data_IF_477417973324
#
_entry.id   IF_477417973324
#
_cell.length_a   1.000
_cell.length_b   1.000
_cell.length_c   1.000
_cell.angle_alpha   90.00
_cell.angle_beta   90.00
_cell.angle_gamma   90.00
#
_symmetry.space_group_name_H-M   'P 1'
#
loop_
_entity.id
_entity.type
_entity.pdbx_description
1 polymer ?
#
# COMPACT_ATOMS: atom_id res chain seq x y z
N UNK A 1 19.26 -12.18 28.57
CA UNK A 1 18.81 -11.33 27.53
C UNK A 1 17.40 -11.40 27.37
N UNK A 2 16.69 -10.37 27.58
CA UNK A 2 15.69 -10.32 28.15
C UNK A 2 15.07 -9.51 27.21
N UNK A 3 13.80 -10.35 26.15
CA UNK A 3 13.61 -9.39 25.18
C UNK A 3 12.75 -8.57 25.34
N UNK A 4 13.33 -7.50 24.57
CA UNK A 4 12.21 -5.97 25.05
C UNK A 4 10.76 -6.37 24.07
N UNK A 5 10.08 -7.34 24.28
CA UNK A 5 8.83 -7.52 23.50
C UNK A 5 8.80 -8.69 22.71
N UNK A 6 7.49 -8.80 21.78
CA UNK A 6 7.39 -9.84 20.83
C UNK A 6 7.06 -8.84 20.03
N UNK A 7 8.14 -9.68 18.68
CA UNK A 7 7.50 -8.78 17.35
C UNK A 7 6.41 -9.64 16.85
N UNK A 8 5.44 -8.86 16.14
CA UNK A 8 4.41 -9.45 15.71
C UNK A 8 4.38 -8.94 13.92
N UNK A 9 4.41 -10.05 13.39
CA UNK A 9 4.12 -9.82 11.76
C UNK A 9 2.83 -10.20 11.34
N UNK A 10 2.02 -11.12 11.70
CA UNK A 10 0.55 -11.18 10.68
C UNK A 10 -0.22 -12.09 11.18
N UNK A 11 -1.32 -12.10 11.02
CA UNK A 11 -2.63 -13.35 11.85
C UNK A 11 -2.49 -14.22 10.28
N UNK A 12 -2.78 -15.00 11.19
CA UNK A 12 -3.02 -16.38 9.94
C UNK A 12 -3.85 -17.49 10.61
N UNK A 13 -4.08 -18.27 9.74
CA UNK A 13 -4.83 -19.67 10.28
C UNK A 13 -4.13 -20.56 11.11
N UNK A 14 -4.95 -21.20 12.07
CA UNK A 14 -3.99 -21.96 13.67
C UNK A 14 -3.73 -23.23 12.63
N UNK A 15 -4.05 -23.83 11.88
CA UNK A 15 -3.22 -24.98 10.98
C UNK A 15 -2.16 -24.91 10.30
N UNK A 16 -2.19 -23.37 9.70
CA UNK A 16 -1.09 -23.20 8.52
C UNK A 16 0.10 -23.42 9.62
N UNK A 17 1.46 -24.48 8.96
CA UNK A 17 2.70 -24.02 9.41
C UNK A 17 3.47 -22.61 8.34
N UNK A 18 4.47 -22.78 9.37
CA UNK A 18 5.67 -21.83 8.87
C UNK A 18 6.36 -21.95 7.49
N UNK A 19 6.87 -21.53 6.89
CA UNK A 19 7.64 -21.84 5.52
C UNK A 19 9.02 -22.20 6.32
N UNK A 20 9.91 -23.44 6.00
CA UNK A 20 11.19 -24.15 6.65
C UNK A 20 11.83 -22.64 6.49
N UNK A 21 12.20 -22.11 5.53
CA UNK A 21 13.68 -21.16 5.19
C UNK A 21 12.95 -19.95 5.92
N UNK A 22 12.05 -19.65 6.06
CA UNK A 22 11.65 -17.96 6.45
C UNK A 22 12.21 -17.64 7.92
N UNK A 23 12.47 -15.87 7.88
CA UNK A 23 13.63 -15.57 8.88
C UNK A 23 12.89 -14.22 8.84
N UNK A 24 12.70 -13.92 10.63
CA UNK A 24 12.43 -13.31 10.83
C UNK A 24 13.13 -11.45 10.71
N UNK A 25 12.43 -10.62 11.52
CA UNK A 25 13.85 -9.45 10.96
C UNK A 25 14.73 -9.60 12.33
N UNK A 26 15.86 -8.67 12.16
CA UNK A 26 16.86 -8.72 12.80
C UNK A 26 18.11 -8.85 11.94
N UNK A 27 19.37 -8.43 12.50
CA UNK A 27 20.37 -9.41 12.38
C UNK A 27 21.67 -9.65 13.94
N UNK A 28 21.56 -11.20 13.80
CA UNK A 28 20.92 -12.08 12.96
C UNK A 28 19.61 -11.81 12.69
N UNK A 29 18.92 -13.06 11.41
CA UNK A 29 17.58 -12.64 11.45
C UNK A 29 16.57 -13.55 12.82
N UNK A 30 15.90 -12.76 13.08
CA UNK A 30 15.30 -13.72 14.06
C UNK A 30 14.54 -14.78 14.35
N UNK A 31 14.41 -16.27 15.01
CA UNK A 31 13.83 -16.76 14.82
C UNK A 31 11.77 -16.80 15.15
N UNK A 32 11.25 -17.47 13.51
CA UNK A 32 10.05 -17.02 13.77
C UNK A 32 9.26 -18.70 14.74
N UNK A 33 8.33 -18.55 15.19
CA UNK A 33 7.58 -19.29 16.01
C UNK A 33 5.77 -18.61 15.37
N UNK A 34 4.92 -19.36 16.23
CA UNK A 34 3.32 -19.20 15.86
C UNK A 34 2.77 -18.95 17.72
N UNK A 35 2.14 -18.36 18.18
CA UNK A 35 1.28 -18.14 19.08
C UNK A 35 -0.06 -18.40 18.51
N UNK A 36 -0.82 -19.57 18.78
CA UNK A 36 -2.16 -19.98 18.75
C UNK A 36 -3.23 -19.56 19.51
N UNK A 37 -4.46 -19.51 19.07
CA UNK A 37 -5.50 -18.88 19.51
C UNK A 37 -6.69 -19.18 18.79
N UNK A 38 -7.65 -20.58 19.37
CA UNK A 38 -9.02 -20.88 18.79
C UNK A 38 -8.42 -21.02 17.53
N UNK A 39 -9.07 -20.76 16.20
CA UNK A 39 -8.86 -21.33 14.81
C UNK A 39 -7.77 -20.40 14.29
N UNK A 40 -7.21 -19.30 14.52
CA UNK A 40 -6.17 -18.67 14.27
C UNK A 40 -4.80 -18.51 14.69
N UNK A 41 -3.84 -18.04 14.25
CA UNK A 41 -2.62 -18.02 15.46
C UNK A 41 -1.55 -16.38 14.70
N UNK A 42 -0.66 -15.57 15.85
CA UNK A 42 0.03 -14.99 15.37
C UNK A 42 1.80 -15.52 14.53
N UNK A 43 2.11 -14.91 14.01
CA UNK A 43 3.47 -15.02 13.83
C UNK A 43 4.25 -14.13 14.15
N UNK A 44 5.35 -14.75 14.99
CA UNK A 44 6.31 -14.35 15.56
C UNK A 44 7.21 -13.66 16.10
N UNK A 45 8.58 -13.26 16.24
CA UNK A 45 9.35 -13.52 16.81
C UNK A 45 9.71 -12.95 17.83
N UNK A 46 10.62 -12.43 18.77
CA UNK A 46 11.38 -11.60 19.49
C UNK A 46 11.85 -10.77 18.97
N UNK A 47 11.37 -9.30 19.59
CA UNK A 47 11.37 -8.09 19.41
C UNK A 47 13.57 -7.93 18.90
N UNK A 48 13.67 -7.33 18.03
CA UNK A 48 15.29 -7.20 17.67
C UNK A 48 15.65 -5.60 18.86
N UNK A 49 16.86 -6.29 19.64
CA UNK A 49 17.80 -4.95 20.54
C UNK A 49 17.15 -3.50 19.28
N UNK A 50 16.93 -2.79 20.00
CA UNK A 50 16.80 -1.07 18.74
C UNK A 50 16.36 -1.19 17.81
N UNK A 51 15.04 -1.85 17.61
CA UNK A 51 14.08 -2.17 16.17
C UNK A 51 13.99 -0.67 16.21
N UNK A 52 14.61 -0.19 14.64
CA UNK A 52 14.80 0.67 13.19
C UNK A 52 14.02 0.39 12.66
N UNK A 53 13.00 1.33 11.59
CA UNK A 53 12.32 1.10 10.06
C UNK A 53 13.86 1.28 9.18
N UNK A 54 14.81 0.30 9.59
CA UNK A 54 16.20 -0.16 8.75
C UNK A 54 15.43 -0.39 7.28
N UNK A 55 16.04 0.01 5.91
CA UNK A 55 16.07 -0.57 5.02
C UNK A 55 15.96 -2.33 5.07
N UNK A 56 16.53 -3.10 5.38
CA UNK A 56 17.15 -4.30 5.52
C UNK A 56 16.02 -4.68 6.09
N UNK A 57 15.40 -4.05 7.24
CA UNK A 57 14.76 -4.60 8.18
C UNK A 57 13.19 -4.62 7.75
N UNK A 58 12.79 -3.60 7.28
CA UNK A 58 11.68 -3.67 6.25
C UNK A 58 11.09 -4.33 5.22
N UNK A 59 12.27 -4.53 4.17
CA UNK A 59 12.48 -5.38 3.81
C UNK A 59 12.37 -7.32 4.03
N UNK A 60 12.35 -7.27 5.31
CA UNK A 60 12.73 -8.77 5.89
C UNK A 60 11.51 -8.99 6.37
N UNK A 61 10.89 -8.18 6.62
CA UNK A 61 9.03 -8.04 7.10
C UNK A 61 8.74 -8.07 6.11
N UNK A 62 8.79 -7.87 4.89
CA UNK A 62 7.86 -7.30 3.63
C UNK A 62 8.07 -8.96 3.01
N UNK A 63 9.06 -9.38 2.97
CA UNK A 63 9.58 -10.59 2.25
C UNK A 63 8.61 -11.84 3.32
N UNK A 64 9.00 -11.81 4.68
CA UNK A 64 8.15 -13.03 5.48
C UNK A 64 6.60 -12.54 4.70
N UNK A 65 5.57 -11.84 4.96
CA UNK A 65 4.39 -11.58 4.06
C UNK A 65 3.92 -11.71 3.19
N UNK A 66 5.31 -11.91 1.95
CA UNK A 66 4.50 -12.27 0.80
C UNK A 66 4.70 -13.75 0.64
N UNK A 67 5.90 -14.44 1.43
CA UNK A 67 5.62 -15.93 1.47
C UNK A 67 4.52 -16.71 2.54
N UNK A 68 4.12 -15.76 3.38
CA UNK A 68 3.25 -15.83 4.31
C UNK A 68 1.79 -15.93 3.11
N UNK A 69 1.65 -14.93 2.55
CA UNK A 69 0.63 -14.59 1.81
C UNK A 69 0.67 -15.62 0.36
N UNK A 70 1.39 -16.38 -0.18
CA UNK A 70 1.84 -16.98 -1.00
C UNK A 70 1.00 -18.61 -1.02
N UNK A 71 1.31 -18.49 0.72
CA UNK A 71 0.54 -19.92 1.39
C UNK A 71 -0.71 -19.78 1.54
N UNK A 72 -1.52 -18.63 1.44
CA UNK A 72 -2.86 -18.58 1.93
C UNK A 72 -3.24 -17.42 2.59
N UNK A 73 -4.35 -16.92 2.99
CA UNK A 73 -4.46 -15.37 3.64
C UNK A 73 -3.80 -15.39 4.45
N UNK A 74 -3.95 -13.71 4.83
CA UNK A 74 -2.94 -13.25 6.04
C UNK A 74 -3.27 -11.75 6.44
N UNK A 75 -3.99 -11.39 7.33
CA UNK A 75 -3.82 -10.47 8.17
C UNK A 75 -2.40 -9.53 8.32
N UNK A 76 -1.52 -9.28 7.78
CA UNK A 76 -0.48 -8.35 7.69
C UNK A 76 -0.66 -7.33 8.54
N UNK A 77 0.57 -7.08 10.05
CA UNK A 77 0.62 -6.34 10.36
C UNK A 77 2.04 -5.27 10.22
N UNK A 78 1.55 -4.25 10.66
CA UNK A 78 2.15 -3.19 9.78
C UNK A 78 3.60 -3.24 10.83
N UNK A 79 4.73 -2.66 9.95
CA UNK A 79 6.48 -2.88 10.91
C UNK A 79 6.33 -2.43 11.62
N UNK A 80 7.21 -3.00 12.81
CA UNK A 80 7.38 -2.44 14.64
C UNK A 80 6.25 -2.29 15.40
N UNK A 81 5.28 -3.15 14.77
CA UNK A 81 4.17 -4.29 15.81
C UNK A 81 4.84 -4.97 16.98
N UNK A 82 4.98 -4.21 18.21
CA UNK A 82 5.80 -5.09 19.41
C UNK A 82 4.78 -5.08 20.93
N UNK A 83 4.65 -6.67 20.98
CA UNK A 83 3.68 -6.84 22.29
C UNK A 83 5.05 -6.87 23.36
N UNK A 84 4.34 -6.24 24.11
CA UNK A 84 4.96 -6.44 26.10
C UNK A 84 5.38 -7.86 25.86
N UNK A 85 4.86 -8.56 26.25
CA UNK A 85 5.11 -10.43 25.63
C UNK A 85 3.75 -11.08 25.27
N UNK A 86 4.00 -12.47 25.21
CA UNK A 86 3.15 -13.59 24.41
C UNK A 86 1.89 -13.43 24.92
N UNK A 87 1.48 -13.36 26.19
CA UNK A 87 0.21 -13.67 26.80
C UNK A 87 -0.25 -12.25 26.51
N UNK A 88 -0.45 -11.22 26.06
CA UNK A 88 -0.57 -10.03 25.42
C UNK A 88 -1.13 -10.13 24.20
N UNK A 89 -0.10 -10.70 23.52
CA UNK A 89 -0.55 -11.56 21.75
C UNK A 89 -1.97 -12.55 21.77
N UNK A 90 -1.91 -13.28 22.88
CA UNK A 90 -2.71 -14.75 23.05
C UNK A 90 -4.20 -13.80 23.82
N UNK A 91 -4.34 -12.91 24.23
CA UNK A 91 -5.17 -12.21 24.97
C UNK A 91 -5.82 -11.11 23.42
N UNK A 92 -5.21 -10.69 22.99
CA UNK A 92 -5.50 -9.55 21.80
C UNK A 92 -5.90 -10.47 20.32
N UNK A 93 -5.70 -11.71 20.58
CA UNK A 93 -6.10 -12.81 19.46
C UNK A 93 -7.31 -13.11 19.78
N UNK A 94 -7.41 -14.19 21.22
CA UNK A 94 -8.63 -14.28 22.00
C UNK A 94 -9.55 -13.31 21.75
N UNK A 95 -9.93 -11.65 21.60
CA UNK A 95 -10.70 -11.15 22.10
C UNK A 95 -11.11 -10.42 20.58
N UNK A 96 -10.43 -11.05 19.69
CA UNK A 96 -10.47 -10.29 18.49
C UNK A 96 -10.79 -11.64 17.24
N UNK A 97 -10.81 -12.91 17.98
CA UNK A 97 -10.76 -14.33 17.23
C UNK A 97 -11.67 -13.94 16.09
N UNK A 98 -13.18 -13.79 16.11
CA UNK A 98 -14.64 -14.24 15.06
C UNK A 98 -13.90 -12.94 13.84
N UNK A 99 -13.82 -11.62 14.34
CA UNK A 99 -13.28 -10.61 13.32
C UNK A 99 -12.14 -11.38 12.56
N UNK A 100 -11.10 -11.35 13.14
CA UNK A 100 -9.81 -11.53 12.46
C UNK A 100 -10.05 -12.97 11.43
N UNK A 101 -11.05 -14.35 12.05
CA UNK A 101 -11.42 -15.35 10.84
C UNK A 101 -11.65 -14.71 9.59
N UNK A 102 -13.09 -13.56 10.58
CA UNK A 102 -14.04 -13.25 9.14
C UNK A 102 -13.05 -12.86 7.89
N UNK A 103 -12.09 -11.50 8.67
CA UNK A 103 -11.01 -11.30 7.54
C UNK A 103 -10.46 -11.62 6.44
N UNK A 104 -9.76 -13.17 6.95
CA UNK A 104 -9.15 -14.15 6.90
C UNK A 104 -9.74 -14.40 5.54
N UNK A 105 -11.42 -14.87 5.88
CA UNK A 105 -11.93 -15.69 4.99
C UNK A 105 -12.35 -14.72 3.78
N UNK A 106 -12.05 -13.17 4.03
CA UNK A 106 -12.84 -12.65 3.07
C UNK A 106 -11.42 -12.55 2.40
N UNK A 107 -10.22 -12.33 2.89
CA UNK A 107 -8.73 -12.39 1.92
C UNK A 107 -8.82 -13.41 1.53
N UNK A 108 -9.66 -15.04 1.30
CA UNK A 108 -9.08 -15.72 0.83
C UNK A 108 -8.68 -15.82 -0.54
N UNK A 109 -7.44 -16.40 -0.92
CA UNK A 109 -7.40 -15.80 -2.66
C UNK A 109 -7.49 -14.65 -3.26
N UNK A 110 -6.81 -13.94 -2.71
CA UNK A 110 -6.93 -12.27 -3.04
C UNK A 110 -5.18 -11.69 -2.47
N UNK A 111 -5.40 -10.73 -3.13
CA UNK A 111 -3.86 -10.38 -3.18
C UNK A 111 -4.21 -8.63 -3.48
N UNK A 112 -3.38 -7.98 -2.91
CA UNK A 112 -3.76 -5.95 -2.91
C UNK A 112 -2.86 -5.72 -4.08
N UNK A 113 -3.73 -5.03 -4.72
CA UNK A 113 -3.18 -4.12 -6.07
C UNK A 113 -3.34 -2.62 -5.53
N UNK A 114 -2.26 -2.02 -5.93
CA UNK A 114 -2.31 -0.42 -5.11
C UNK A 114 -1.94 0.59 -6.70
N UNK A 115 -2.82 1.46 -7.01
CA UNK A 115 -2.70 2.31 -8.22
C UNK A 115 -2.64 3.62 -7.52
N UNK A 116 -1.36 4.55 -8.02
CA UNK A 116 -1.67 6.01 -7.47
C UNK A 116 -1.38 6.55 -9.10
N UNK A 117 -2.23 7.69 -8.83
CA UNK A 117 -2.86 8.53 -10.37
C UNK A 117 -1.54 9.68 -9.90
N UNK A 118 -0.83 10.07 -11.06
CA UNK A 118 -0.50 11.59 -10.77
C UNK A 118 -0.27 12.79 -12.20
N UNK A 119 0.03 13.64 -11.64
CA UNK A 119 -0.54 14.45 -13.36
C UNK A 119 1.11 14.05 -14.27
N UNK A 120 0.75 13.78 -15.43
CA UNK A 120 1.78 13.45 -16.25
C UNK A 120 2.89 14.53 -16.67
N UNK A 121 4.38 13.61 -16.57
CA UNK A 121 5.46 14.46 -16.75
C UNK A 121 5.55 15.09 -17.85
N UNK A 122 5.60 14.53 -18.75
CA UNK A 122 5.48 15.14 -20.70
C UNK A 122 4.12 15.48 -21.00
N UNK A 123 3.32 15.81 -20.68
CA UNK A 123 2.02 16.78 -21.33
C UNK A 123 2.09 18.31 -21.38
N UNK A 124 3.04 18.81 -21.48
CA UNK A 124 3.05 20.06 -21.59
C UNK A 124 2.64 20.58 -22.84
N UNK A 125 3.43 20.10 -24.27
CA UNK A 125 2.89 20.22 -25.24
C UNK A 125 1.69 20.00 -25.78
N UNK A 126 0.60 19.32 -25.44
CA UNK A 126 -0.58 18.42 -25.77
C UNK A 126 -1.80 19.39 -24.80
N UNK A 127 -1.13 19.74 -23.26
CA UNK A 127 -1.55 21.18 -22.15
C UNK A 127 -2.03 22.14 -23.36
N UNK A 128 -0.90 22.89 -23.72
CA UNK A 128 -0.69 24.42 -24.54
C UNK A 128 -1.41 24.05 -25.57
N UNK A 129 -1.49 22.89 -26.06
CA UNK A 129 -2.70 22.90 -27.23
C UNK A 129 -4.01 22.48 -27.34
N UNK A 130 -4.42 22.18 -25.83
CA UNK A 130 -5.95 22.19 -25.71
C UNK A 130 -6.22 22.85 -24.48
N UNK A 131 -5.64 23.08 -23.55
CA UNK A 131 -6.10 24.42 -22.88
C UNK A 131 -6.06 25.99 -23.47
N UNK A 132 -6.89 26.47 -23.44
CA UNK A 132 -7.55 28.25 -24.17
C UNK A 132 -6.20 28.74 -23.03
N UNK A 133 -6.51 28.63 -21.66
CA UNK A 133 -6.42 29.67 -20.65
C UNK A 133 -5.21 29.63 -20.40
N UNK A 134 -4.56 28.08 -20.21
CA UNK A 134 -2.49 28.23 -20.45
C UNK A 134 -2.02 28.86 -21.61
N UNK A 135 -2.66 28.35 -22.48
CA UNK A 135 -2.00 29.15 -24.26
C UNK A 135 -2.02 30.29 -24.20
N UNK A 136 -3.23 31.50 -23.77
CA UNK A 136 -3.35 32.66 -23.48
C UNK A 136 -2.36 33.09 -22.61
N UNK A 137 -1.71 32.56 -21.31
CA UNK A 137 -1.20 32.93 -20.38
C UNK A 137 -0.03 32.85 -20.56
N UNK A 138 0.49 31.93 -21.84
CA UNK A 138 1.96 31.40 -22.32
C UNK A 138 2.37 32.55 -23.39
N UNK A 139 1.06 33.31 -24.18
CA UNK A 139 1.39 34.31 -24.84
C UNK A 139 1.74 35.92 -24.14
N UNK A 140 0.74 35.75 -23.29
CA UNK A 140 1.42 37.12 -22.26
C UNK A 140 2.48 37.23 -21.98
N UNK A 141 3.12 35.75 -20.83
CA UNK A 141 4.82 36.01 -20.52
C UNK A 141 5.20 36.03 -21.85
N UNK A 142 5.03 35.64 -23.09
CA UNK A 142 6.17 35.98 -24.36
C UNK A 142 6.02 37.41 -24.12
N UNK A 143 4.99 37.67 -24.56
CA UNK A 143 5.09 38.92 -24.86
C UNK A 143 5.57 40.19 -23.55
N UNK A 144 5.11 39.99 -22.41
CA UNK A 144 5.67 40.82 -21.12
C UNK A 144 6.50 39.48 -20.29
N UNK A 145 7.71 39.20 -20.38
CA UNK A 145 8.72 38.66 -19.62
C UNK A 145 8.65 39.37 -17.87
N UNK A 146 7.75 38.85 -17.09
CA UNK A 146 7.85 39.30 -15.60
C UNK A 146 7.90 37.90 -15.10
N UNK A 147 8.43 38.19 -13.67
CA UNK A 147 8.01 37.38 -12.45
C UNK A 147 6.83 37.24 -11.98
N UNK A 148 6.04 37.72 -12.12
CA UNK A 148 3.72 37.58 -11.89
C UNK A 148 3.74 36.89 -13.19
N UNK A 149 4.08 37.07 -14.40
CA UNK A 149 3.12 36.88 -15.41
C UNK A 149 3.91 35.02 -15.63
N UNK A 150 4.92 35.07 -15.38
CA UNK A 150 5.56 33.53 -14.84
C UNK A 150 5.22 32.85 -14.38
N UNK A 151 4.93 33.21 -12.51
CA UNK A 151 4.21 32.65 -11.49
C UNK A 151 2.98 32.31 -12.06
N UNK A 152 2.02 32.91 -12.90
CA UNK A 152 0.73 33.06 -13.25
C UNK A 152 0.40 31.76 -14.06
N UNK A 153 1.63 31.90 -14.96
CA UNK A 153 1.69 30.51 -16.20
C UNK A 153 1.86 29.48 -15.27
N UNK A 154 3.05 29.26 -14.63
CA UNK A 154 3.29 28.14 -13.49
C UNK A 154 2.05 27.59 -12.73
N UNK A 155 1.54 28.26 -12.43
CA UNK A 155 -0.07 28.22 -11.40
C UNK A 155 -0.97 27.24 -12.27
N UNK A 156 -1.26 28.22 -13.09
CA UNK A 156 -2.14 27.46 -14.53
C UNK A 156 -1.75 26.09 -14.95
N UNK A 157 -0.66 26.06 -15.50
CA UNK A 157 0.23 24.54 -15.84
C UNK A 157 -0.41 23.78 -14.65
N UNK A 158 0.27 23.73 -13.66
CA UNK A 158 0.18 23.14 -12.37
C UNK A 158 -1.41 22.63 -12.00
N UNK A 159 -2.45 23.63 -12.30
CA UNK A 159 -3.73 23.02 -12.13
C UNK A 159 -4.07 22.11 -13.07
N UNK A 160 -4.18 22.61 -14.46
CA UNK A 160 -4.87 21.91 -15.47
C UNK A 160 -3.89 20.67 -15.11
N UNK A 161 -2.96 20.84 -15.47
CA UNK A 161 -2.30 19.19 -15.51
C UNK A 161 -2.62 18.41 -14.31
N UNK A 162 -3.04 18.57 -12.92
CA UNK A 162 -3.26 18.39 -11.74
C UNK A 162 -5.26 17.81 -12.20
N UNK A 163 -5.93 18.73 -12.65
CA UNK A 163 -6.95 18.19 -13.08
C UNK A 163 -7.38 17.37 -13.99
N UNK A 164 -6.49 17.18 -14.83
CA UNK A 164 -6.16 16.60 -16.44
C UNK A 164 -6.63 15.16 -15.25
N UNK A 165 -5.57 15.51 -14.32
CA UNK A 165 -5.08 13.55 -14.09
C UNK A 165 -5.74 13.01 -12.95
N UNK A 166 -6.68 13.84 -12.64
CA UNK A 166 -7.92 13.97 -11.64
C UNK A 166 -9.10 12.86 -12.37
N UNK A 167 -9.30 13.75 -13.22
CA UNK A 167 -10.29 13.48 -14.61
C UNK A 167 -9.84 11.50 -14.97
N UNK A 168 -8.67 11.93 -15.45
CA UNK A 168 -8.20 10.23 -15.45
C UNK A 168 -7.80 9.34 -14.54
N UNK A 169 -7.71 10.06 -13.57
CA UNK A 169 -7.89 9.22 -12.30
C UNK A 169 -9.29 8.23 -11.95
N UNK A 170 -10.19 9.08 -12.19
CA UNK A 170 -11.93 9.08 -12.04
C UNK A 170 -12.12 7.88 -13.21
N UNK A 171 -11.73 8.01 -14.25
CA UNK A 171 -11.60 7.15 -15.15
C UNK A 171 -11.10 5.45 -14.83
N UNK A 172 -10.12 5.23 -14.61
CA UNK A 172 -9.42 4.11 -14.38
C UNK A 172 -9.87 3.99 -12.88
N UNK A 173 -10.69 4.46 -12.47
CA UNK A 173 -11.15 4.02 -10.72
C UNK A 173 -12.56 3.18 -11.68
N UNK A 174 -13.13 3.75 -12.25
CA UNK A 174 -14.30 3.49 -12.85
C UNK A 174 -14.03 1.83 -13.50
N UNK A 175 -12.78 2.01 -14.34
CA UNK A 175 -12.44 0.85 -15.30
C UNK A 175 -12.28 -0.10 -14.64
N UNK A 176 -11.66 0.06 -13.23
CA UNK A 176 -10.58 -1.24 -12.81
C UNK A 176 -11.69 -1.72 -11.45
N UNK A 177 -12.48 -0.69 -10.50
CA UNK A 177 -13.05 -1.67 -9.89
C UNK A 177 -14.01 -2.64 -10.00
N UNK A 178 -15.17 -2.77 -11.16
CA UNK A 178 -15.81 -3.76 -11.94
C UNK A 178 -15.01 -5.09 -11.73
N UNK A 179 -13.56 -4.95 -11.78
CA UNK A 179 -12.36 -6.50 -12.16
C UNK A 179 -11.82 -6.71 -10.66
N UNK A 180 -12.30 -5.93 -9.09
CA UNK A 180 -11.76 -5.81 -8.11
C UNK A 180 -12.87 -6.00 -7.11
N UNK A 181 -12.73 -7.27 -6.29
CA UNK A 181 -13.74 -7.45 -4.95
C UNK A 181 -13.97 -6.32 -3.92
N UNK A 182 -12.91 -5.79 -4.02
CA UNK A 182 -13.57 -4.48 -2.67
C UNK A 182 -12.14 -3.41 -3.19
N UNK A 183 -12.46 -2.27 -3.13
CA UNK A 183 -11.72 -0.79 -3.33
C UNK A 183 -11.65 -0.23 -1.82
N UNK A 184 -10.31 -0.04 -1.23
CA UNK A 184 -9.97 1.02 -0.26
C UNK A 184 -9.04 2.44 -0.55
N UNK A 185 -9.73 3.43 0.29
CA UNK A 185 -8.95 4.95 -0.36
C UNK A 185 -7.27 4.27 0.50
N UNK A 186 -6.04 4.74 0.00
CA UNK A 186 -4.73 5.10 0.34
C UNK A 186 -5.21 6.76 0.98
N UNK A 187 -3.48 6.09 1.80
CA UNK A 187 -3.42 7.84 2.54
C UNK A 187 -2.92 8.79 1.25
N UNK A 188 -3.25 10.28 1.99
CA UNK A 188 -2.86 11.44 0.89
C UNK A 188 -1.35 11.19 0.52
N UNK A 189 -1.34 11.08 -0.69
CA UNK A 189 0.14 11.25 -1.24
C UNK A 189 0.31 12.50 -2.08
N UNK A 190 1.69 13.36 -1.46
CA UNK A 190 1.95 14.39 -2.19
C UNK A 190 2.34 14.63 -3.40
N UNK A 191 1.10 15.20 -4.39
CA UNK A 191 1.32 14.89 -6.04
C UNK A 191 0.75 14.24 -6.46
N UNK A 192 0.24 13.05 -5.76
CA UNK A 192 -1.01 12.30 -6.58
C UNK A 192 -2.00 13.07 -6.21
N UNK A 193 -3.16 12.57 -7.03
CA UNK A 193 -4.61 12.93 -7.60
C UNK A 193 -5.60 11.93 -6.85
N UNK A 194 -4.94 10.15 -7.10
CA UNK A 194 -5.81 9.36 -6.62
C UNK A 194 -4.84 8.08 -5.94
N UNK A 195 -4.91 7.67 -4.80
CA UNK A 195 -4.21 6.58 -4.62
C UNK A 195 -5.22 5.71 -3.52
N UNK A 196 -5.57 4.27 -4.50
CA UNK A 196 -6.77 3.58 -4.45
C UNK A 196 -5.84 2.22 -4.59
N UNK A 197 -6.35 1.18 -3.06
CA UNK A 197 -5.51 0.20 -3.00
C UNK A 197 -7.40 -0.83 -3.51
N UNK A 198 -6.73 -2.25 -4.49
CA UNK A 198 -8.18 -2.65 -4.92
C UNK A 198 -7.60 -4.23 -4.67
N UNK A 199 -8.37 -4.86 -3.78
CA UNK A 199 -8.56 -6.38 -3.50
C UNK A 199 -8.92 -6.75 -4.18
N UNK A 200 -8.03 -7.79 -5.16
CA UNK A 200 -8.01 -8.49 -6.21
C UNK A 200 -8.22 -10.39 -6.38
N UNK A 201 -8.73 -10.82 -6.86
CA UNK A 201 -8.65 -12.59 -7.19
C UNK A 201 -7.14 -12.76 -7.72
N UNK A 202 -6.10 -13.55 -6.93
CA UNK A 202 -5.04 -14.04 -7.30
C UNK A 202 -5.30 -14.18 -8.43
N UNK A 203 -5.56 -15.58 -9.12
CA UNK A 203 -5.87 -15.94 -10.30
C UNK A 203 -6.65 -14.78 -11.45
N UNK A 204 -6.61 -13.46 -11.33
CA UNK A 204 -7.10 -12.81 -11.92
C UNK A 204 -5.73 -11.42 -11.93
N UNK A 205 -5.36 -11.40 -10.68
CA UNK A 205 -3.80 -10.45 -10.91
C UNK A 205 -2.83 -9.48 -11.79
N UNK A 206 -2.82 -10.72 -12.73
CA UNK A 206 -2.03 -10.38 -14.25
C UNK A 206 -3.04 -9.93 -14.86
N UNK A 207 -3.98 -10.27 -15.39
CA UNK A 207 -5.29 -9.42 -16.22
C UNK A 207 -5.92 -7.77 -15.78
N UNK A 208 -5.70 -8.00 -14.05
CA UNK A 208 -5.91 -6.41 -13.55
C UNK A 208 -4.97 -5.80 -13.74
N UNK A 209 -3.74 -6.05 -13.39
CA UNK A 209 -2.33 -5.12 -13.75
C UNK A 209 -2.33 -5.22 -15.01
N UNK A 210 -2.70 -5.77 -16.07
CA UNK A 210 -2.50 -5.93 -17.59
C UNK A 210 -3.82 -4.64 -18.29
N UNK A 211 -5.35 -4.57 -17.30
CA UNK A 211 -5.77 -3.28 -17.88
C UNK A 211 -5.35 -2.07 -17.30
N UNK A 212 -5.05 -2.16 -16.14
CA UNK A 212 -4.05 -0.84 -15.77
C UNK A 212 -3.20 -0.27 -16.60
N UNK A 213 -2.12 -1.11 -16.60
CA UNK A 213 -0.88 -0.80 -17.65
C UNK A 213 -1.65 -0.03 -19.29
N UNK A 214 -2.29 -1.38 -19.65
CA UNK A 214 -3.18 -0.50 -21.11
C UNK A 214 -3.75 0.95 -21.03
N UNK A 215 -4.65 1.10 -19.43
CA UNK A 215 -5.31 2.42 -19.43
C UNK A 215 -3.94 3.50 -19.44
N UNK A 216 -2.35 3.16 -18.55
CA UNK A 216 -1.48 4.08 -18.28
C UNK A 216 -1.18 4.53 -19.94
N UNK A 217 -1.18 3.26 -20.72
CA UNK A 217 -0.49 3.47 -22.25
C UNK A 217 -1.30 4.45 -22.67
N UNK A 218 -2.74 4.19 -22.94
CA UNK A 218 -3.57 5.10 -23.81
C UNK A 218 -3.91 6.72 -22.87
N UNK A 219 -3.54 6.76 -21.91
CA UNK A 219 -3.55 7.89 -21.18
C UNK A 219 -2.28 8.91 -20.73
N UNK A 220 -1.05 8.10 -21.14
CA UNK A 220 0.14 8.79 -21.01
C UNK A 220 0.18 10.27 -20.90
N UNK A 221 -0.23 11.20 -21.97
CA UNK A 221 -0.39 12.50 -21.66
C UNK A 221 -1.42 13.56 -21.02
N UNK A 222 -2.23 12.25 -20.49
CA UNK A 222 -3.30 12.76 -19.09
C UNK A 222 -2.51 12.69 -17.21
N UNK A 223 -2.35 11.25 -17.54
CA UNK A 223 -1.50 10.57 -16.15
C UNK A 223 -0.80 9.93 -16.01
N UNK A 224 0.11 10.08 -14.94
CA UNK A 224 0.95 8.84 -15.03
C UNK A 224 0.47 7.90 -13.93
N UNK A 225 0.64 6.97 -14.17
CA UNK A 225 0.24 5.82 -13.36
C UNK A 225 1.16 5.35 -12.70
N UNK A 226 1.36 4.47 -11.17
CA UNK A 226 1.95 3.76 -10.62
C UNK A 226 1.67 2.94 -10.00
N UNK A 227 1.55 1.40 -10.29
CA UNK A 227 1.17 0.09 -9.81
C UNK A 227 2.09 -0.37 -9.01
N UNK A 228 1.88 -0.76 -7.69
CA UNK A 228 2.14 -1.75 -6.98
C UNK A 228 1.33 -3.08 -6.54
N UNK A 229 1.98 -4.08 -6.55
CA UNK A 229 1.17 -5.56 -6.42
C UNK A 229 1.75 -6.44 -6.91
N UNK A 230 1.50 -7.62 -7.14
CA UNK A 230 0.39 -7.89 -5.46
C UNK A 230 1.35 -7.88 -4.79
N UNK A 231 0.78 -7.64 -3.17
CA UNK A 231 0.97 -7.12 -1.80
C UNK A 231 0.27 -7.76 -1.19
N UNK A 232 0.54 -7.74 -0.14
CA UNK A 232 -0.07 -8.28 1.07
C UNK A 232 -0.91 -7.07 1.32
N UNK A 233 -2.28 -7.52 1.73
CA UNK A 233 -3.40 -6.85 2.12
C UNK A 233 -3.82 -5.57 3.03
N UNK A 234 -2.90 -5.24 2.94
CA UNK A 234 -2.84 -3.84 4.60
C UNK A 234 -4.17 -3.15 4.34
N UNK A 235 -4.77 -2.68 3.04
CA UNK A 235 -5.49 -1.88 3.07
C UNK A 235 -7.28 -2.71 3.43
N UNK A 236 -6.86 -3.57 3.30
CA UNK A 236 -8.12 -4.39 3.63
C UNK A 236 -8.16 -5.34 5.26
N UNK A 237 -7.39 -5.04 6.17
CA UNK A 237 -7.51 -5.26 7.57
C UNK A 237 -8.15 -4.05 8.37
N UNK A 238 -8.49 -4.00 8.91
CA UNK A 238 -9.99 -3.48 10.03
C UNK A 238 -8.75 -2.79 11.26
N UNK A 239 -7.97 -1.41 11.16
CA UNK A 239 -7.30 -0.98 11.78
C UNK A 239 -7.04 -1.68 13.40
N UNK A 240 -5.80 -2.46 13.48
CA UNK A 240 -5.62 -3.28 14.65
C UNK A 240 -4.74 -2.22 15.79
N UNK A 241 -5.75 -2.27 16.93
CA UNK A 241 -5.01 -1.35 18.01
C UNK A 241 -4.44 -2.53 18.96
N UNK A 242 -3.21 -3.13 18.30
CA UNK A 242 -2.33 -3.52 19.39
C UNK A 242 -1.40 -2.83 20.22
N UNK A 243 -1.94 -2.68 21.38
CA UNK A 243 -1.41 -1.16 22.22
C UNK A 243 0.07 -1.68 21.98
N UNK A 244 0.56 -0.98 21.23
CA UNK A 244 2.32 -0.42 21.11
C UNK A 244 2.94 0.20 21.61
N UNK A 245 3.88 0.21 22.56
CA UNK A 245 4.92 1.71 22.19
C UNK A 245 5.36 1.94 21.32
N UNK A 246 5.09 2.75 20.36
CA UNK A 246 5.54 3.13 19.19
C UNK A 246 7.23 3.39 19.67
N UNK A 247 8.23 3.15 19.32
CA UNK A 247 9.75 3.18 19.48
C UNK A 247 9.87 4.68 18.33
N UNK A 248 10.16 5.24 19.64
CA UNK A 248 10.15 6.82 19.04
C UNK A 248 10.85 7.36 18.14
N UNK A 249 11.23 8.10 17.29
CA UNK A 249 11.44 8.89 16.41
C UNK A 249 12.97 9.30 17.27
#
# INVERSE_FOLDING_TARGET
MTADGVYVYAIIGAARPLPTDARGVGNPAAHLRVIRQGGIAAVVSDAPPNLRARRRDLLAHQELLLRLSDRGPVLPMRFGMVAPDEETVRGQLAARETDHTAVLEHLTDAVEVNVKALPAQNALASLVAEDKNVRRLRDEARRRPGYESNVRLGEAVATALRSRAAEAGRRVLRELTPKARATAPGPDVQGCVLNVSFLVGRGNSDEFMSAAENFAKSHRERVELRLAGPLPCYSFVSVETIRVRTAGV
#
